data_IF_984611742446
#
_entry.id   IF_984611742446
#
_cell.length_a   1.000
_cell.length_b   1.000
_cell.length_c   1.000
_cell.angle_alpha   90.00
_cell.angle_beta   90.00
_cell.angle_gamma   90.00
#
_symmetry.space_group_name_H-M   'P 1'
#
loop_
_entity.id
_entity.type
_entity.pdbx_description
1 polymer ?
#
# COMPACT_ATOMS: atom_id res chain seq x y z
N UNK A 1 -78.99 22.69 -11.92
CA UNK A 1 -79.59 22.18 -12.51
C UNK A 1 -79.27 21.26 -13.68
N UNK A 2 -79.62 20.30 -14.12
CA UNK A 2 -79.79 19.24 -15.34
C UNK A 2 -80.31 19.68 -16.31
N UNK A 3 -80.42 19.37 -17.28
CA UNK A 3 -80.39 17.44 -17.51
C UNK A 3 -80.03 17.25 -19.37
N UNK A 4 -79.71 15.96 -19.51
CA UNK A 4 -80.16 15.19 -20.48
C UNK A 4 -79.64 15.25 -21.93
N UNK A 5 -79.41 14.28 -22.58
CA UNK A 5 -79.99 12.83 -22.86
C UNK A 5 -79.47 12.77 -24.15
N UNK A 6 -79.42 11.55 -24.37
CA UNK A 6 -79.69 10.74 -25.10
C UNK A 6 -78.69 10.09 -26.42
N UNK A 7 -78.22 9.05 -26.65
CA UNK A 7 -79.15 7.34 -27.07
C UNK A 7 -79.21 7.72 -28.37
N UNK A 8 -78.45 6.30 -29.20
CA UNK A 8 -78.92 5.18 -29.42
C UNK A 8 -78.46 5.20 -31.23
N UNK A 9 -78.30 4.28 -32.03
CA UNK A 9 -78.10 2.64 -31.92
C UNK A 9 -77.35 2.30 -33.15
N UNK A 10 -76.80 1.01 -33.05
CA UNK A 10 -76.41 -0.23 -34.04
C UNK A 10 -77.73 0.07 -35.63
N UNK A 11 -77.51 -0.69 -36.45
CA UNK A 11 -77.23 -2.36 -36.37
C UNK A 11 -75.95 -3.40 -37.62
N UNK A 12 -75.58 -4.19 -37.32
CA UNK A 12 -75.34 -5.59 -37.99
C UNK A 12 -75.69 -5.49 -39.54
N UNK A 13 -74.26 -5.89 -40.20
CA UNK A 13 -74.57 -7.44 -40.51
C UNK A 13 -72.93 -7.81 -41.77
N UNK A 14 -72.61 -8.53 -41.29
CA UNK A 14 -72.44 -10.08 -41.99
C UNK A 14 -71.86 -10.10 -43.62
N UNK A 15 -70.64 -10.99 -44.01
CA UNK A 15 -71.06 -11.97 -44.67
C UNK A 15 -69.68 -13.04 -45.17
N UNK A 16 -69.27 -13.65 -44.45
CA UNK A 16 -68.89 -14.65 -45.46
C UNK A 16 -67.49 -14.96 -46.72
N UNK A 17 -66.50 -15.73 -45.93
CA UNK A 17 -65.81 -16.44 -46.84
C UNK A 17 -64.22 -16.41 -46.59
N UNK A 18 -63.57 -17.06 -46.11
CA UNK A 18 -63.16 -18.65 -46.24
C UNK A 18 -61.42 -18.78 -46.87
N UNK A 19 -60.62 -18.94 -45.81
CA UNK A 19 -59.52 -20.12 -46.47
C UNK A 19 -58.50 -20.01 -45.62
N UNK A 20 -58.07 -20.85 -45.34
CA UNK A 20 -56.58 -21.36 -44.20
C UNK A 20 -55.67 -21.06 -44.95
N UNK A 21 -54.74 -20.52 -44.59
CA UNK A 21 -53.24 -21.10 -44.76
C UNK A 21 -52.33 -20.93 -43.66
N UNK A 22 -51.71 -21.39 -42.74
CA UNK A 22 -51.28 -21.52 -41.44
C UNK A 22 -49.59 -21.63 -41.60
N UNK A 23 -49.30 -20.16 -41.03
CA UNK A 23 -47.97 -19.95 -41.05
C UNK A 23 -47.71 -19.83 -39.56
N UNK A 24 -46.83 -20.75 -38.34
CA UNK A 24 -46.11 -20.38 -37.05
C UNK A 24 -45.35 -19.31 -37.61
N UNK A 25 -45.66 -18.33 -37.10
CA UNK A 25 -44.56 -17.19 -36.65
C UNK A 25 -44.07 -17.56 -35.14
N UNK A 26 -43.14 -18.11 -35.19
CA UNK A 26 -42.56 -18.23 -33.59
C UNK A 26 -41.80 -16.88 -33.70
N UNK A 27 -42.22 -15.27 -32.75
CA UNK A 27 -41.86 -14.67 -32.29
C UNK A 27 -40.47 -14.89 -31.10
N UNK A 28 -39.46 -15.06 -31.70
CA UNK A 28 -37.94 -14.96 -30.56
C UNK A 28 -38.12 -13.51 -30.09
N UNK A 29 -38.65 -13.54 -28.94
CA UNK A 29 -38.01 -12.44 -28.02
C UNK A 29 -36.91 -12.25 -27.43
N UNK A 30 -35.79 -11.95 -28.57
CA UNK A 30 -34.44 -12.09 -28.00
C UNK A 30 -34.26 -11.29 -26.44
N UNK A 31 -34.36 -11.73 -25.34
CA UNK A 31 -33.77 -10.93 -23.97
C UNK A 31 -32.69 -11.04 -24.47
N UNK A 32 -31.78 -9.65 -24.86
CA UNK A 32 -30.62 -9.33 -24.64
C UNK A 32 -30.08 -8.80 -22.94
N UNK A 33 -29.80 -9.85 -22.46
CA UNK A 33 -29.23 -9.27 -21.09
C UNK A 33 -28.28 -8.89 -21.16
N UNK A 34 -28.12 -7.42 -20.59
CA UNK A 34 -26.97 -6.60 -20.76
C UNK A 34 -26.24 -7.26 -19.27
N UNK A 35 -25.47 -8.21 -19.50
CA UNK A 35 -24.52 -8.53 -18.59
C UNK A 35 -23.61 -6.97 -18.35
N UNK A 36 -23.56 -6.75 -16.99
CA UNK A 36 -22.52 -5.51 -17.28
C UNK A 36 -20.90 -6.05 -17.69
N UNK A 37 -20.48 -5.90 -18.41
CA UNK A 37 -18.94 -6.03 -18.43
C UNK A 37 -18.09 -5.49 -17.48
N UNK A 38 -17.86 -6.00 -16.17
CA UNK A 38 -16.95 -5.68 -15.75
C UNK A 38 -15.41 -5.44 -16.18
N UNK A 39 -15.11 -4.14 -16.71
CA UNK A 39 -13.71 -4.24 -17.14
C UNK A 39 -12.82 -4.22 -16.32
N UNK A 40 -12.06 -5.15 -16.12
CA UNK A 40 -11.16 -5.78 -14.98
C UNK A 40 -10.08 -4.79 -15.89
N UNK A 41 -9.71 -3.68 -14.97
CA UNK A 41 -8.57 -3.31 -15.47
C UNK A 41 -7.56 -3.94 -15.95
N UNK A 42 -7.14 -4.52 -17.22
CA UNK A 42 -6.61 -5.06 -17.46
C UNK A 42 -5.08 -3.81 -17.70
N UNK A 43 -3.82 -4.63 -16.48
CA UNK A 43 -2.82 -3.93 -16.56
C UNK A 43 -2.51 -3.24 -18.26
N UNK A 44 -2.49 -2.45 -18.20
CA UNK A 44 -1.82 -1.23 -19.45
C UNK A 44 -0.26 -1.44 -19.55
N UNK A 45 0.35 -2.69 -19.75
CA UNK A 45 1.40 -3.29 -19.83
C UNK A 45 2.40 -2.46 -21.29
N UNK A 46 1.82 -1.40 -21.93
CA UNK A 46 2.26 -0.97 -22.87
C UNK A 46 3.08 0.34 -22.51
N UNK A 47 3.29 0.41 -21.06
CA UNK A 47 4.97 1.38 -21.14
C UNK A 47 5.75 1.28 -20.91
N UNK A 48 6.98 2.36 -20.38
CA UNK A 48 8.76 1.58 -20.48
C UNK A 48 8.63 0.53 -19.64
N UNK A 49 8.09 0.68 -17.79
CA UNK A 49 8.39 -0.32 -16.98
C UNK A 49 8.21 -1.54 -17.24
N UNK A 50 9.26 -2.26 -16.38
CA UNK A 50 8.98 -3.55 -16.49
C UNK A 50 9.64 -4.65 -14.95
N UNK A 51 9.55 -5.79 -14.86
CA UNK A 51 9.87 -6.81 -14.33
C UNK A 51 10.99 -7.13 -14.65
N UNK A 52 12.57 -6.43 -14.43
CA UNK A 52 13.47 -6.97 -15.32
C UNK A 52 14.22 -7.91 -14.59
N UNK A 53 14.13 -8.19 -13.35
CA UNK A 53 15.10 -8.79 -12.59
C UNK A 53 14.06 -9.71 -11.37
N UNK A 54 14.06 -10.83 -11.35
CA UNK A 54 13.77 -11.62 -9.79
C UNK A 54 14.50 -12.57 -9.47
N UNK A 55 15.10 -12.05 -8.27
CA UNK A 55 16.02 -12.86 -7.70
C UNK A 55 15.31 -13.67 -6.46
N UNK A 56 15.70 -15.33 -6.55
CA UNK A 56 14.86 -15.54 -5.37
C UNK A 56 16.37 -15.56 -4.21
N UNK A 57 16.24 -15.43 -2.94
CA UNK A 57 17.27 -15.04 -1.88
C UNK A 57 16.89 -16.42 -0.66
N UNK A 58 15.62 -17.05 -0.59
CA UNK A 58 15.18 -17.63 -0.13
C UNK A 58 15.13 -16.99 1.23
N UNK A 59 15.27 -18.03 2.64
CA UNK A 59 14.84 -17.17 4.01
C UNK A 59 13.29 -17.35 4.48
N UNK A 60 12.88 -17.77 5.51
CA UNK A 60 11.79 -18.07 5.88
C UNK A 60 11.12 -16.96 6.90
N UNK A 61 10.33 -17.31 7.16
CA UNK A 61 9.31 -15.99 7.95
C UNK A 61 8.89 -14.67 7.44
N UNK A 62 7.70 -14.01 7.64
CA UNK A 62 7.50 -13.02 7.42
C UNK A 62 8.22 -11.99 6.58
N UNK A 63 7.63 -11.04 5.78
CA UNK A 63 8.29 -9.56 5.22
C UNK A 63 7.48 -8.90 5.59
N UNK A 64 8.13 -7.51 5.61
CA UNK A 64 7.46 -5.96 5.35
C UNK A 64 8.09 -5.16 4.22
N UNK A 65 8.67 -3.99 5.12
CA UNK A 65 9.23 -3.03 4.31
C UNK A 65 10.74 -3.41 3.98
N UNK A 66 11.09 -3.05 2.80
CA UNK A 66 12.06 -2.87 2.19
C UNK A 66 13.15 -1.48 2.05
N UNK A 67 14.38 -1.34 1.91
CA UNK A 67 14.82 -0.11 2.26
C UNK A 67 16.13 -0.23 1.13
N UNK A 68 16.01 0.89 0.23
CA UNK A 68 17.64 0.83 -0.92
C UNK A 68 18.69 2.56 -0.21
N UNK A 69 19.59 2.13 0.06
CA UNK A 69 20.57 2.92 0.48
C UNK A 69 21.38 3.55 -1.22
N UNK A 70 20.70 3.83 -1.72
CA UNK A 70 21.36 4.04 -2.49
C UNK A 70 23.05 4.58 -3.14
N UNK A 71 23.28 5.07 -2.15
CA UNK A 71 24.60 5.49 -1.57
C UNK A 71 25.85 4.67 -1.26
N UNK A 72 25.36 3.66 -0.19
CA UNK A 72 25.82 2.53 -0.67
C UNK A 72 26.15 1.38 -0.96
N UNK A 73 25.08 1.23 -2.06
CA UNK A 73 24.71 0.42 -3.02
C UNK A 73 24.18 -1.07 -2.11
N UNK A 74 23.40 -0.79 -1.04
CA UNK A 74 22.71 -1.74 0.10
C UNK A 74 20.92 -1.80 -0.33
N UNK A 75 20.55 -2.53 0.16
CA UNK A 75 19.37 -3.09 0.10
C UNK A 75 19.06 -3.83 1.34
N UNK A 76 18.16 -3.01 2.27
CA UNK A 76 17.90 -3.85 3.36
C UNK A 76 16.53 -4.23 3.66
N UNK A 77 16.32 -5.60 3.69
CA UNK A 77 15.31 -6.50 3.86
C UNK A 77 14.83 -6.83 5.18
N UNK A 78 13.85 -6.73 5.62
CA UNK A 78 13.62 -7.27 6.89
C UNK A 78 12.65 -8.59 6.89
N UNK A 79 13.28 -9.01 7.86
CA UNK A 79 12.24 -10.46 8.13
C UNK A 79 11.71 -10.47 9.51
N UNK A 80 10.45 -10.68 9.58
CA UNK A 80 9.70 -11.60 10.93
C UNK A 80 9.85 -12.62 11.47
N UNK A 81 8.93 -12.95 12.50
CA UNK A 81 9.51 -14.62 13.00
C UNK A 81 10.47 -14.94 13.67
N UNK A 82 10.24 -16.28 14.23
CA UNK A 82 11.25 -17.00 15.13
C UNK A 82 12.58 -17.30 14.23
N UNK A 83 13.23 -16.74 12.81
CA UNK A 83 13.87 -17.15 12.45
C UNK A 83 14.11 -15.25 11.56
N UNK A 84 13.42 -14.53 11.72
CA UNK A 84 13.38 -13.24 11.27
C UNK A 84 14.93 -12.71 12.13
N UNK A 85 15.52 -11.77 10.93
CA UNK A 85 16.32 -10.98 11.08
C UNK A 85 16.69 -10.16 9.67
N UNK A 86 17.23 -8.41 9.93
CA UNK A 86 17.98 -7.99 9.02
C UNK A 86 18.42 -8.62 7.68
N UNK A 87 18.29 -8.86 6.82
CA UNK A 87 19.50 -9.19 5.99
C UNK A 87 19.54 -8.21 4.63
N UNK A 88 20.98 -7.69 4.16
CA UNK A 88 21.57 -6.65 3.56
C UNK A 88 21.85 -7.62 2.28
N UNK A 89 21.53 -6.81 1.18
CA UNK A 89 21.69 -7.05 0.03
C UNK A 89 22.51 -6.23 -0.83
N UNK A 90 23.28 -6.27 -1.67
CA UNK A 90 24.11 -5.34 -2.50
C UNK A 90 22.97 -4.80 -3.51
N UNK A 91 22.43 -3.66 -4.12
CA UNK A 91 21.36 -3.36 -4.78
C UNK A 91 21.78 -3.67 -6.34
N UNK A 92 22.96 -3.96 -7.15
CA UNK A 92 23.73 -4.50 -8.44
C UNK A 92 23.06 -5.26 -8.51
N UNK A 93 23.89 -6.42 -7.78
CA UNK A 93 23.89 -7.58 -8.24
C UNK A 93 23.14 -8.62 -6.96
N UNK A 94 22.10 -7.78 -6.08
CA UNK A 94 21.18 -8.47 -5.51
C UNK A 94 21.80 -9.79 -4.66
N UNK A 95 23.66 -9.60 -4.44
CA UNK A 95 24.32 -10.66 -3.53
C UNK A 95 23.93 -10.18 -2.04
N UNK A 96 24.00 -11.39 -1.22
CA UNK A 96 23.62 -11.09 0.32
C UNK A 96 25.46 -10.26 0.63
N UNK A 97 25.39 -9.26 1.18
CA UNK A 97 26.45 -8.82 1.92
C UNK A 97 26.57 -8.87 3.02
N UNK A 98 25.52 -8.84 4.20
CA UNK A 98 25.62 -9.36 5.73
C UNK A 98 24.41 -9.82 6.08
N UNK A 99 23.92 -10.09 6.96
CA UNK A 99 23.01 -10.57 7.96
C UNK A 99 23.11 -9.61 9.56
N UNK A 100 22.28 -9.29 9.88
CA UNK A 100 22.19 -8.30 11.16
C UNK A 100 21.58 -9.02 12.19
N UNK A 101 22.12 -9.80 12.94
CA UNK A 101 21.07 -11.34 13.73
C UNK A 101 20.58 -10.60 14.79
N UNK A 102 19.60 -11.27 15.33
CA UNK A 102 18.51 -11.01 16.37
C UNK A 102 17.68 -9.46 16.20
N UNK A 103 17.35 -9.28 15.08
CA UNK A 103 16.46 -8.05 14.42
C UNK A 103 14.86 -8.60 13.69
N UNK A 104 14.41 -9.81 14.24
CA UNK A 104 13.01 -10.01 13.63
C UNK A 104 12.52 -8.63 13.88
N UNK A 105 11.74 -8.52 12.67
CA UNK A 105 11.26 -7.07 12.79
C UNK A 105 10.43 -6.43 11.30
N UNK A 106 9.89 -5.18 11.02
CA UNK A 106 9.49 -5.00 9.72
C UNK A 106 10.10 -4.33 8.97
N UNK A 107 10.87 -3.45 9.29
CA UNK A 107 11.97 -2.56 8.62
C UNK A 107 13.08 -2.13 8.83
N UNK A 108 14.04 -0.95 8.29
CA UNK A 108 15.21 -0.61 8.89
C UNK A 108 15.45 0.19 8.04
N UNK A 109 16.32 1.63 8.43
CA UNK A 109 17.01 2.52 7.32
C UNK A 109 18.19 3.24 8.16
N UNK A 110 18.84 3.76 7.10
CA UNK A 110 19.76 4.14 7.87
C UNK A 110 20.01 5.73 7.08
N UNK A 111 21.09 6.56 8.22
CA UNK A 111 21.50 7.89 8.13
C UNK A 111 22.99 8.00 7.87
N UNK A 112 22.97 8.30 6.26
CA UNK A 112 24.16 8.17 5.53
C UNK A 112 25.18 9.46 6.62
N UNK A 113 24.72 10.38 6.84
CA UNK A 113 25.22 11.67 7.80
C UNK A 113 26.19 10.74 8.90
N UNK A 114 25.41 10.04 9.81
CA UNK A 114 25.77 9.66 11.13
C UNK A 114 26.62 8.34 10.57
N UNK A 115 26.12 7.44 9.54
CA UNK A 115 26.89 6.01 9.16
C UNK A 115 25.89 5.04 10.18
N UNK A 116 25.06 5.15 10.90
CA UNK A 116 24.22 4.83 11.36
C UNK A 116 22.95 3.97 10.79
N UNK A 117 22.37 2.90 10.99
CA UNK A 117 21.37 2.28 11.22
C UNK A 117 20.54 2.22 11.68
N UNK A 118 18.86 1.73 11.83
CA UNK A 118 17.79 1.23 12.85
C UNK A 118 17.17 0.44 12.11
N UNK A 119 17.10 -0.69 12.81
CA UNK A 119 16.14 -1.71 12.31
C UNK A 119 14.52 -1.78 13.40
N UNK A 120 13.56 -1.45 12.92
CA UNK A 120 12.52 -1.55 13.95
C UNK A 120 11.89 -3.16 14.14
N UNK A 121 12.77 -3.77 14.80
CA UNK A 121 12.84 -4.90 15.64
C UNK A 121 12.28 -4.30 17.21
N UNK A 122 11.77 -5.64 18.15
CA UNK A 122 11.51 -5.30 19.40
C UNK A 122 12.74 -5.92 20.46
N UNK A 123 13.23 -5.43 21.24
CA UNK A 123 14.08 -3.97 21.13
C UNK A 123 14.54 -3.49 19.72
N UNK A 124 14.45 -2.14 19.42
CA UNK A 124 14.69 -1.61 18.43
C UNK A 124 16.48 -1.65 18.28
N UNK A 125 16.77 -2.02 17.16
CA UNK A 125 18.45 -2.69 16.82
C UNK A 125 19.07 -0.95 16.39
N UNK A 126 19.87 -0.75 16.62
CA UNK A 126 21.23 0.37 16.17
C UNK A 126 22.37 -0.57 15.70
N UNK A 127 22.52 -0.26 14.62
CA UNK A 127 23.85 -0.69 13.70
C UNK A 127 24.85 -0.04 12.86
N UNK A 128 26.23 -0.01 12.66
CA UNK A 128 26.91 0.13 12.16
C UNK A 128 26.46 0.00 10.71
N UNK A 129 26.76 1.22 9.69
CA UNK A 129 25.82 1.07 8.23
C UNK A 129 26.90 0.35 7.40
N UNK A 130 28.36 0.33 7.70
CA UNK A 130 29.46 0.24 7.30
C UNK A 130 29.82 -1.03 7.24
N UNK A 131 30.03 -1.88 8.66
CA UNK A 131 30.07 -2.81 8.99
C UNK A 131 29.32 -3.58 9.12
N UNK A 132 27.92 -3.26 9.13
CA UNK A 132 26.59 -4.29 9.80
C UNK A 132 26.71 -4.76 11.07
N UNK A 133 27.25 -4.29 12.25
CA UNK A 133 27.72 -4.11 13.41
C UNK A 133 26.22 -3.69 14.29
N UNK A 134 26.37 -5.30 15.60
CA UNK A 134 25.27 -4.38 16.23
C UNK A 134 25.94 -3.00 16.91
N UNK A 135 25.85 -2.08 17.14
CA UNK A 135 25.81 -1.07 18.15
C UNK A 135 25.29 -1.51 19.63
N UNK A 136 24.26 -1.22 19.71
CA UNK A 136 23.26 -1.43 21.03
C UNK A 136 21.12 -2.08 20.67
N UNK A 137 21.47 -2.02 21.35
CA UNK A 137 19.57 -2.22 22.06
C UNK A 137 18.91 -0.94 22.22
N UNK A 138 17.96 -0.94 21.78
CA UNK A 138 16.81 0.21 22.27
C UNK A 138 15.16 -0.36 23.09
N UNK A 139 15.41 -0.43 24.03
CA UNK A 139 13.99 -0.67 24.49
C UNK A 139 12.93 0.38 24.24
N UNK A 140 11.83 0.27 23.40
CA UNK A 140 10.83 1.52 22.84
C UNK A 140 9.62 0.56 23.77
N UNK A 141 8.73 1.28 23.80
CA UNK A 141 7.34 1.13 23.95
C UNK A 141 6.56 1.04 23.07
N UNK A 142 4.99 0.29 22.65
CA UNK A 142 4.44 0.05 21.58
C UNK A 142 4.65 -0.80 20.89
N UNK A 143 4.34 -0.77 19.63
CA UNK A 143 4.87 -2.38 19.04
C UNK A 143 5.28 -1.69 17.76
N UNK A 144 6.69 -1.96 17.40
CA UNK A 144 7.17 -1.01 16.15
C UNK A 144 6.58 -1.85 14.76
N UNK A 145 6.61 -0.77 14.20
CA UNK A 145 6.26 -1.37 12.67
C UNK A 145 6.88 -0.70 11.76
N UNK A 146 6.58 0.40 11.39
CA UNK A 146 6.87 1.30 9.95
C UNK A 146 8.17 2.59 10.39
N UNK A 147 8.54 3.04 9.73
CA UNK A 147 10.03 3.86 10.13
C UNK A 147 9.95 5.43 9.48
N UNK A 148 10.54 6.32 9.41
CA UNK A 148 10.88 7.25 8.63
C UNK A 148 12.17 7.64 9.23
N UNK A 149 13.40 8.01 8.07
CA UNK A 149 14.82 8.30 8.66
C UNK A 149 14.41 10.00 8.12
N UNK A 150 14.36 11.04 9.07
CA UNK A 150 14.49 12.32 8.84
C UNK A 150 16.04 12.84 8.42
N UNK A 151 16.72 12.85 7.45
CA UNK A 151 18.26 13.05 7.48
C UNK A 151 18.75 14.15 7.28
N UNK A 152 17.57 15.20 7.55
CA UNK A 152 18.00 17.17 8.01
C UNK A 152 17.49 17.34 9.04
N UNK A 153 17.27 16.57 10.25
CA UNK A 153 17.18 16.53 11.44
C UNK A 153 18.07 15.46 12.01
N UNK A 154 18.30 14.47 11.81
CA UNK A 154 19.39 13.48 11.98
C UNK A 154 18.59 12.43 13.37
N UNK A 155 17.28 12.16 12.66
CA UNK A 155 16.06 12.07 13.73
C UNK A 155 15.72 10.37 12.73
N UNK A 156 15.65 9.36 13.62
CA UNK A 156 15.17 7.74 13.15
C UNK A 156 13.23 7.82 14.07
N UNK A 157 12.67 7.94 13.03
CA UNK A 157 11.13 8.15 13.87
C UNK A 157 10.66 5.95 14.12
N UNK A 158 10.19 5.83 14.66
CA UNK A 158 9.65 4.06 14.88
C UNK A 158 8.00 4.43 14.93
N UNK A 159 7.65 4.09 13.44
CA UNK A 159 6.07 4.13 13.71
C UNK A 159 5.77 3.00 14.54
N UNK A 160 4.68 2.75 15.29
CA UNK A 160 4.20 1.72 16.19
C UNK A 160 2.18 1.99 15.88
N UNK A 161 1.93 0.79 15.97
CA UNK A 161 0.35 0.47 16.10
C UNK A 161 -0.41 0.65 16.91
N UNK A 162 0.35 0.34 18.57
CA UNK A 162 0.13 0.56 19.73
C UNK A 162 0.58 1.87 19.91
N UNK A 163 -0.21 2.78 21.12
CA UNK A 163 0.39 3.89 21.72
C UNK A 163 2.00 3.38 22.70
N UNK A 164 2.69 4.31 22.82
CA UNK A 164 3.21 5.78 22.04
C UNK A 164 2.97 5.29 20.44
N UNK A 165 2.37 5.90 19.93
CA UNK A 165 2.37 5.75 18.35
C UNK A 165 3.36 6.22 16.91
N UNK A 166 4.15 7.13 17.67
CA UNK A 166 6.05 7.38 17.10
C UNK A 166 6.92 7.54 18.52
N UNK A 167 8.17 7.05 17.96
CA UNK A 167 8.77 6.84 19.16
C UNK A 167 10.09 7.92 18.47
N UNK A 168 10.75 8.62 18.63
CA UNK A 168 11.66 9.66 18.04
C UNK A 168 13.12 9.30 18.19
N UNK A 169 14.03 8.56 17.45
CA UNK A 169 15.18 8.58 18.24
C UNK A 169 16.33 9.79 17.58
N UNK A 170 16.99 9.87 18.60
CA UNK A 170 19.00 10.65 17.83
C UNK A 170 19.61 9.77 17.02
N UNK A 171 19.73 9.50 15.68
CA UNK A 171 20.71 9.06 14.93
C UNK A 171 21.94 9.17 15.39
N UNK A 172 22.11 9.68 16.20
CA UNK A 172 24.27 9.91 16.08
C UNK A 172 24.28 8.61 17.49
N UNK A 173 23.27 8.34 18.15
CA UNK A 173 23.33 7.87 19.32
C UNK A 173 22.17 6.88 19.97
N UNK A 174 21.05 6.68 19.56
CA UNK A 174 19.93 6.14 19.72
C UNK A 174 19.29 6.72 20.81
N UNK A 175 19.10 7.74 21.32
CA UNK A 175 18.78 8.55 22.55
C UNK A 175 17.17 8.63 21.97
N UNK A 176 16.35 8.10 23.44
CA UNK A 176 14.58 9.10 22.86
C UNK A 176 14.78 9.72 23.10
N UNK A 177 14.16 10.68 22.03
CA UNK A 177 14.04 12.09 22.04
C UNK A 177 12.54 12.77 22.47
N UNK A 178 11.47 12.01 22.09
CA UNK A 178 10.39 12.34 22.65
C UNK A 178 9.40 11.08 22.00
N UNK A 179 8.29 11.44 22.55
CA UNK A 179 7.43 9.78 22.06
C UNK A 179 6.24 11.27 21.34
N UNK A 180 5.83 10.46 20.21
CA UNK A 180 4.09 11.67 19.96
C UNK A 180 2.98 10.29 19.85
N UNK A 181 2.00 10.31 20.56
CA UNK A 181 0.37 10.05 19.93
C UNK A 181 0.05 10.71 19.15
N UNK A 182 -0.32 10.12 18.07
CA UNK A 182 -1.42 10.57 16.75
C UNK A 182 -2.84 10.05 16.71
N UNK A 183 -3.00 9.16 17.77
CA UNK A 183 -4.46 8.51 17.92
C UNK A 183 -4.64 7.46 17.26
N UNK A 184 -3.61 6.91 16.33
CA UNK A 184 -4.52 5.80 15.34
C UNK A 184 -3.26 4.57 14.83
N UNK A 185 -3.07 3.96 13.99
CA UNK A 185 -2.36 3.44 13.76
C UNK A 185 -1.52 3.91 12.22
N UNK A 186 -0.40 4.17 12.18
CA UNK A 186 0.69 4.61 11.22
C UNK A 186 1.20 3.40 10.57
N UNK A 187 1.29 4.11 9.32
CA UNK A 187 1.50 3.07 8.14
C UNK A 187 3.34 3.73 7.87
N UNK A 188 2.64 4.30 6.63
CA UNK A 188 3.90 4.91 6.09
C UNK A 188 3.96 6.40 6.64
N UNK A 189 5.42 7.37 6.16
CA UNK A 189 5.76 8.38 6.93
C UNK A 189 6.36 8.83 5.61
N UNK A 190 6.38 10.36 5.44
CA UNK A 190 7.42 10.96 4.15
C UNK A 190 8.17 12.39 5.19
N UNK A 191 9.19 12.62 5.46
CA UNK A 191 9.48 14.03 5.39
C UNK A 191 9.34 15.00 4.76
N UNK A 192 9.13 16.36 4.30
CA UNK A 192 9.53 17.61 3.26
C UNK A 192 11.03 17.81 3.45
N UNK A 193 11.60 17.52 4.82
CA UNK A 193 13.20 18.10 4.62
C UNK A 193 13.09 19.79 4.91
N UNK A 194 11.71 20.50 5.08
CA UNK A 194 11.57 21.70 5.26
C UNK A 194 10.90 22.05 7.10
N UNK A 195 11.06 20.91 8.15
CA UNK A 195 10.94 20.95 9.13
C UNK A 195 9.29 20.23 9.62
N UNK A 196 8.59 19.63 8.42
CA UNK A 196 7.22 19.24 8.45
C UNK A 196 7.54 17.79 8.09
N UNK A 197 7.12 16.94 8.98
CA UNK A 197 6.59 15.00 8.67
C UNK A 197 5.26 14.80 8.32
N UNK A 198 4.95 14.26 7.34
CA UNK A 198 3.43 13.62 7.23
C UNK A 198 3.42 12.15 7.65
N UNK A 199 2.23 11.50 8.14
CA UNK A 199 2.25 10.15 8.52
C UNK A 199 0.86 9.56 8.18
N UNK A 200 0.87 8.87 7.40
CA UNK A 200 -0.86 8.23 7.15
C UNK A 200 -0.89 7.48 8.50
N UNK A 201 -1.97 7.73 8.88
CA UNK A 201 -3.10 7.25 10.31
C UNK A 201 -4.12 5.97 9.24
N UNK A 202 -3.71 4.75 9.00
CA UNK A 202 -4.59 3.87 8.11
C UNK A 202 -6.42 3.60 9.04
N UNK A 203 -6.02 3.50 10.38
CA UNK A 203 -7.76 3.13 10.95
C UNK A 203 -8.38 4.54 10.69
N UNK A 204 -7.71 5.52 10.38
CA UNK A 204 -8.88 7.12 10.39
C UNK A 204 -9.03 7.86 9.13
N UNK A 205 -8.04 7.02 8.14
CA UNK A 205 -8.46 7.70 7.02
C UNK A 205 -8.35 9.03 7.13
N UNK A 206 -7.11 9.27 8.00
CA UNK A 206 -6.16 10.80 8.26
C UNK A 206 -4.80 10.93 7.83
N UNK A 207 -4.11 11.99 7.58
CA UNK A 207 -2.37 12.21 7.33
C UNK A 207 -2.57 13.27 8.71
N UNK A 208 -1.88 12.53 10.12
CA UNK A 208 -0.88 13.69 10.99
C UNK A 208 0.01 14.42 10.06
N UNK A 209 0.18 15.64 10.54
CA UNK A 209 1.36 16.86 9.69
C UNK A 209 1.61 16.80 11.53
N UNK A 210 3.19 16.59 11.59
CA UNK A 210 4.12 16.69 12.81
C UNK A 210 5.33 18.06 12.45
N UNK A 211 5.35 18.69 13.16
CA UNK A 211 6.44 19.51 13.51
C UNK A 211 7.90 18.79 13.74
N UNK A 212 8.47 18.84 12.78
CA UNK A 212 10.44 18.06 13.14
C UNK A 212 11.13 18.67 14.30
N UNK A 213 10.91 20.36 14.13
CA UNK A 213 11.48 20.53 15.11
C UNK A 213 11.28 20.52 16.44
N UNK A 214 9.97 20.49 16.93
CA UNK A 214 9.07 20.70 18.42
C UNK A 214 8.76 19.53 18.72
N UNK A 215 8.56 18.38 17.73
CA UNK A 215 8.00 16.75 17.20
C UNK A 215 6.88 16.52 18.34
N UNK A 216 5.92 18.05 17.27
CA UNK A 216 4.66 17.83 17.74
C UNK A 216 3.42 18.00 16.75
N UNK A 217 2.82 17.03 16.69
CA UNK A 217 1.39 16.80 15.88
C UNK A 217 1.05 18.29 15.69
N UNK A 218 1.02 18.57 14.45
CA UNK A 218 0.28 20.24 14.64
C UNK A 218 -1.16 20.46 13.71
N UNK A 219 -1.64 19.32 12.93
CA UNK A 219 -2.49 18.90 12.28
C UNK A 219 -2.27 18.13 11.91
N UNK A 220 -4.08 17.81 11.09
CA UNK A 220 -4.52 16.40 10.53
C UNK A 220 -5.29 16.94 9.32
N UNK A 221 -4.96 15.99 8.04
CA UNK A 221 -5.60 16.04 6.71
C UNK A 221 -6.58 15.07 7.06
N UNK A 222 -7.62 15.33 6.46
CA UNK A 222 -8.89 14.47 6.17
C UNK A 222 -9.44 13.66 4.88
N UNK A 223 -8.98 12.31 4.80
CA UNK A 223 -9.25 11.73 3.69
C UNK A 223 -10.54 11.06 3.39
N UNK A 224 -11.29 11.14 3.91
CA UNK A 224 -12.23 10.00 4.52
C UNK A 224 -13.68 10.48 3.07
N UNK A 225 -13.53 11.37 3.02
CA UNK A 225 -14.21 12.08 1.38
C UNK A 225 -14.70 11.21 -0.01
N UNK A 226 -12.87 11.28 -0.01
CA UNK A 226 -11.97 10.05 -1.20
C UNK A 226 -11.64 8.99 -0.75
N UNK A 227 -11.77 8.28 0.32
CA UNK A 227 -11.30 6.71 0.52
C UNK A 227 -10.57 6.49 1.98
N UNK A 228 -9.94 5.79 2.57
CA UNK A 228 -9.33 5.27 3.72
C UNK A 228 -8.85 4.03 3.65
N UNK A 229 -8.19 3.77 4.73
CA UNK A 229 -7.35 2.98 5.01
C UNK A 229 -6.00 2.94 3.91
N UNK A 230 -5.41 3.98 4.28
CA UNK A 230 -4.29 4.41 3.30
C UNK A 230 -3.02 3.58 4.17
N UNK A 231 -1.99 3.13 3.45
CA UNK A 231 -1.00 2.18 3.58
C UNK A 231 0.16 2.75 3.26
N UNK A 232 0.13 3.50 2.19
CA UNK A 232 2.13 4.28 1.12
C UNK A 232 1.48 5.78 0.97
N UNK A 233 2.52 6.27 1.56
CA UNK A 233 2.70 7.66 1.78
C UNK A 233 3.62 7.87 1.08
N UNK A 234 3.88 9.09 -0.15
CA UNK A 234 4.53 9.61 -0.89
C UNK A 234 4.68 10.93 -1.54
N UNK A 235 5.83 11.75 -1.24
CA UNK A 235 5.78 12.95 -0.96
C UNK A 235 6.85 13.94 -2.44
N UNK A 236 6.09 14.88 -3.03
CA UNK A 236 6.65 15.57 -3.33
C UNK A 236 6.88 16.71 -3.35
N UNK A 237 8.36 16.59 -2.45
CA UNK A 237 9.00 18.02 -1.90
C UNK A 237 9.02 19.36 -1.99
N UNK A 238 9.23 19.27 -3.40
CA UNK A 238 9.56 20.23 -4.22
C UNK A 238 8.00 21.46 -4.26
N UNK A 239 6.75 20.51 -5.12
CA UNK A 239 5.79 20.68 -5.15
C UNK A 239 5.06 21.13 -4.16
N UNK A 240 4.86 20.80 -2.86
CA UNK A 240 4.02 20.63 -1.53
C UNK A 240 2.94 19.54 -1.82
N UNK A 241 3.19 17.88 -2.65
CA UNK A 241 2.61 17.17 -3.29
C UNK A 241 2.68 15.90 -2.54
N UNK A 242 1.35 16.11 -1.85
CA UNK A 242 1.29 14.13 -0.92
C UNK A 242 0.64 13.45 -1.82
N UNK A 243 0.84 12.27 -1.65
CA UNK A 243 0.32 11.11 -2.58
C UNK A 243 0.07 9.91 -1.65
N UNK A 244 -1.37 9.56 -1.30
CA UNK A 244 -1.76 8.93 -0.29
C UNK A 244 -2.67 7.34 -0.59
N UNK A 245 -1.63 6.36 -0.82
CA UNK A 245 -2.54 5.18 -1.67
C UNK A 245 -3.28 4.22 -0.53
N UNK A 246 -4.48 4.19 -1.27
CA UNK A 246 -5.61 3.80 -0.23
C UNK A 246 -6.55 2.81 -0.21
N UNK A 247 -6.47 1.63 0.60
CA UNK A 247 -7.35 0.57 0.29
C UNK A 247 -8.69 -0.17 0.34
N UNK A 248 -9.36 1.16 0.37
CA UNK A 248 -10.40 1.38 1.02
C UNK A 248 -11.18 1.75 -0.30
N UNK A 249 -10.66 2.44 -1.12
CA UNK A 249 -11.48 2.85 -2.59
C UNK A 249 -10.34 2.20 -3.76
N UNK A 250 -9.26 1.64 -3.38
CA UNK A 250 -7.98 1.03 -4.42
C UNK A 250 -7.64 1.99 -4.80
N UNK A 251 -7.47 3.34 -4.40
CA UNK A 251 -7.03 4.78 -5.14
C UNK A 251 -6.01 5.28 -4.51
N UNK A 252 -5.25 6.00 -5.38
CA UNK A 252 -4.32 7.26 -5.03
C UNK A 252 -4.94 8.66 -4.71
N UNK A 253 -4.91 8.97 -3.48
CA UNK A 253 -5.67 10.41 -3.23
C UNK A 253 -4.22 11.35 -3.20
N UNK A 254 -4.41 12.77 -4.31
CA UNK A 254 -3.47 13.47 -4.26
C UNK A 254 -3.74 15.10 -3.86
N UNK A 255 -3.03 15.51 -2.76
CA UNK A 255 -3.54 16.64 -2.13
C UNK A 255 -2.12 16.88 -1.75
N UNK A 256 -2.49 18.64 -1.47
CA UNK A 256 -1.73 19.79 -1.37
C UNK A 256 -0.95 19.28 0.42
N UNK A 257 0.59 19.35 0.39
CA UNK A 257 1.38 19.04 1.45
C UNK A 257 1.19 20.36 2.74
N UNK A 258 0.70 21.54 2.06
CA UNK A 258 0.70 22.81 2.21
C UNK A 258 -0.44 23.10 3.53
N UNK A 259 -1.92 22.45 2.87
CA UNK A 259 -3.18 22.75 3.45
C UNK A 259 -4.45 21.10 4.02
N UNK A 260 -3.32 20.41 3.38
CA UNK A 260 -4.44 19.10 3.02
C UNK A 260 -5.63 19.05 1.79
N UNK A 261 -5.65 20.43 1.30
CA UNK A 261 -6.43 20.01 0.02
C UNK A 261 -6.20 19.11 -0.77
N UNK A 262 -7.26 18.20 -0.85
CA UNK A 262 -7.56 16.70 -1.82
C UNK A 262 -7.75 17.97 -3.50
N UNK A 263 -6.50 17.29 -4.14
CA UNK A 263 -6.40 17.85 -5.86
C UNK A 263 -7.44 16.67 -6.41
N UNK A 264 -7.06 15.93 -6.42
CA UNK A 264 -7.88 14.73 -7.36
C UNK A 264 -7.12 13.61 -6.43
N UNK A 265 -7.88 12.27 -6.97
CA UNK A 265 -7.54 11.00 -7.22
C UNK A 265 -7.86 10.01 -8.18
N UNK A 266 -6.88 9.11 -8.29
CA UNK A 266 -6.92 8.30 -9.07
C UNK A 266 -6.62 6.88 -9.29
N UNK A 267 -7.14 6.17 -9.59
CA UNK A 267 -7.48 4.27 -9.85
C UNK A 267 -5.98 3.36 -9.73
N UNK A 268 -5.93 3.05 -8.50
CA UNK A 268 -4.60 1.50 -8.06
C UNK A 268 -5.01 0.74 -8.70
N UNK A 269 -4.26 -0.51 -7.96
CA UNK A 269 -4.64 -1.85 -7.96
C UNK A 269 -5.33 -1.96 -6.47
N UNK A 270 -5.39 -3.35 -6.44
CA UNK A 270 -6.19 -3.93 -5.09
C UNK A 270 -4.94 -4.04 -3.91
N UNK A 271 -5.14 -4.11 -2.84
CA UNK A 271 -4.20 -4.13 -1.53
C UNK A 271 -2.99 -3.40 -2.17
N UNK A 272 -2.93 -1.97 -2.07
CA UNK A 272 -1.82 -1.15 -1.98
C UNK A 272 -1.14 -1.48 -0.38
N UNK A 273 -0.07 -1.12 -0.49
CA UNK A 273 0.74 -1.43 1.01
C UNK A 273 2.23 -0.58 0.60
N UNK A 274 2.28 -0.03 0.15
CA UNK A 274 3.42 1.46 -0.04
C UNK A 274 3.18 2.39 -1.23
N UNK A 275 4.02 3.81 -0.65
CA UNK A 275 3.99 4.34 -2.25
C UNK A 275 5.97 4.97 -2.13
N UNK A 276 6.14 5.24 -3.57
CA UNK A 276 7.24 5.91 -3.14
C UNK A 276 7.34 7.23 -4.42
N UNK A 277 7.96 8.32 -4.50
CA UNK A 277 7.81 9.21 -5.23
C UNK A 277 9.74 9.31 -5.80
N UNK A 278 9.27 9.42 -7.37
CA UNK A 278 11.14 9.73 -8.08
C UNK A 278 10.92 11.41 -8.45
N UNK A 279 11.61 12.25 -7.89
CA UNK A 279 11.51 13.06 -8.22
C UNK A 279 12.21 13.69 -9.47
N UNK A 280 13.33 12.94 -9.93
CA UNK A 280 13.85 12.99 -11.09
C UNK A 280 12.39 12.62 -12.58
N UNK A 281 12.08 11.87 -12.72
CA UNK A 281 10.86 11.50 -13.14
C UNK A 281 9.35 12.19 -13.22
N UNK A 282 9.34 12.58 -11.71
CA UNK A 282 8.25 13.46 -11.56
C UNK A 282 6.86 11.96 -11.54
N UNK A 283 7.03 10.80 -11.01
CA UNK A 283 6.52 9.72 -11.25
C UNK A 283 6.54 9.16 -9.65
N UNK A 284 5.05 8.46 -9.23
CA UNK A 284 4.85 8.09 -7.73
C UNK A 284 4.60 7.00 -8.28
N UNK A 285 5.12 5.56 -7.24
CA UNK A 285 5.23 4.29 -7.64
C UNK A 285 4.21 4.01 -5.79
N UNK A 286 3.22 3.21 -6.20
CA UNK A 286 2.53 2.36 -5.65
C UNK A 286 2.13 0.81 -5.75
N UNK A 287 2.32 0.32 -4.95
CA UNK A 287 2.75 -1.82 -4.76
C UNK A 287 1.50 -2.01 -4.48
N UNK A 288 0.96 -3.41 -5.24
CA UNK A 288 -0.37 -3.61 -4.87
C UNK A 288 -0.12 -5.53 -5.00
N UNK A 289 -1.31 -5.65 -3.39
CA UNK A 289 -1.34 -6.95 -3.56
C UNK A 289 -2.05 -7.99 -4.68
N UNK A 290 -2.72 -7.45 -5.31
CA UNK A 290 -3.51 -8.16 -6.79
C UNK A 290 -2.13 -8.32 -7.62
N UNK A 291 -0.85 -8.28 -7.60
CA UNK A 291 0.02 -8.29 -8.45
C UNK A 291 0.20 -7.45 -9.56
N UNK A 292 0.18 -6.28 -9.10
CA UNK A 292 0.82 -4.71 -9.88
C UNK A 292 1.20 -4.05 -9.31
N UNK A 293 2.18 -3.21 -9.86
CA UNK A 293 2.37 -1.37 -9.59
C UNK A 293 2.15 -0.36 -10.48
N UNK A 294 1.58 0.26 -9.91
CA UNK A 294 0.88 1.28 -10.15
C UNK A 294 1.78 2.56 -10.61
N UNK A 295 2.10 3.09 -11.64
CA UNK A 295 2.54 4.14 -12.10
C UNK A 295 2.32 5.24 -12.10
N UNK A 296 2.25 6.68 -11.64
CA UNK A 296 1.20 7.86 -11.81
C UNK A 296 2.52 9.38 -12.23
N UNK A 297 2.43 9.29 -13.24
CA UNK A 297 2.79 10.66 -14.15
C UNK A 297 2.28 12.22 -13.12
N UNK A 298 3.42 12.81 -12.68
CA UNK A 298 3.18 14.22 -12.34
C UNK A 298 3.26 14.85 -13.46
N UNK A 299 2.49 15.52 -13.84
CA UNK A 299 2.43 16.62 -15.49
C UNK A 299 2.56 17.56 -14.53
N UNK A 300 2.06 18.31 -13.73
CA UNK A 300 2.37 19.62 -13.19
C UNK A 300 1.38 18.90 -11.70
N UNK A 301 1.79 20.29 -11.20
CA UNK A 301 1.27 20.23 -9.90
C UNK A 301 -0.15 20.56 -9.73
N UNK A 302 -0.99 20.33 -10.84
CA UNK A 302 -2.63 20.28 -10.57
C UNK A 302 -3.08 19.04 -11.42
N UNK A 303 -2.12 18.67 -12.41
CA UNK A 303 -2.29 17.55 -13.26
C UNK A 303 -1.34 15.76 -13.36
N UNK A 304 -2.47 14.66 -12.98
CA UNK A 304 -1.85 13.81 -13.11
C UNK A 304 -2.48 12.59 -13.64
N UNK A 305 -1.83 11.39 -14.30
CA UNK A 305 -2.52 10.43 -14.62
C UNK A 305 -2.34 8.93 -14.26
N UNK A 306 -2.37 8.13 -14.60
CA UNK A 306 -2.61 6.80 -13.83
C UNK A 306 -1.30 6.57 -15.78
N UNK A 307 -0.50 6.43 -15.48
CA UNK A 307 0.92 6.10 -17.00
C UNK A 307 0.85 4.59 -17.36
N UNK A 308 0.86 3.66 -16.23
CA UNK A 308 1.32 2.31 -16.31
C UNK A 308 0.81 1.72 -15.25
N UNK A 309 0.27 0.70 -15.66
CA UNK A 309 -0.09 -0.50 -14.75
C UNK A 309 0.56 -1.41 -14.95
N UNK A 310 1.97 -1.84 -13.94
CA UNK A 310 3.11 -2.94 -14.12
C UNK A 310 2.47 -4.66 -13.70
N UNK A 311 2.12 -5.58 -14.31
CA UNK A 311 2.39 -7.08 -13.78
C UNK A 311 3.25 -7.36 -12.96
N UNK A 312 3.35 -7.40 -11.79
CA UNK A 312 4.26 -8.18 -10.51
C UNK A 312 3.10 -9.73 -10.57
N UNK A 313 4.57 -10.52 -9.66
CA UNK A 313 3.99 -11.78 -9.16
C UNK A 313 3.45 -11.39 -7.78
N UNK A 314 2.00 -11.77 -7.79
CA UNK A 314 1.25 -11.43 -6.60
C UNK A 314 1.37 -11.48 -5.12
N UNK A 315 1.14 -10.25 -4.35
CA UNK A 315 1.48 -10.53 -3.22
C UNK A 315 2.66 -9.35 -2.75
N UNK A 316 2.99 -9.01 -4.19
CA UNK A 316 4.61 -8.09 -4.26
C UNK A 316 4.27 -6.86 -3.16
N UNK A 317 4.67 -6.76 -2.38
CA UNK A 317 4.03 -5.29 -1.16
C UNK A 317 5.51 -4.77 -0.55
N UNK A 318 5.20 -3.78 -0.25
CA UNK A 318 6.01 -2.68 -0.10
C UNK A 318 7.24 -2.24 -1.72
N UNK A 319 7.29 -1.25 -1.43
CA UNK A 319 8.60 -1.14 -2.10
C UNK A 319 9.39 0.00 -2.08
N UNK A 320 10.79 0.00 -2.87
CA UNK A 320 11.48 1.21 -2.56
C UNK A 320 12.55 2.11 -3.46
N UNK A 321 12.78 2.96 -3.79
CA UNK A 321 13.47 3.57 -4.92
C UNK A 321 14.65 3.58 -5.12
N UNK A 322 15.87 2.96 -5.81
CA UNK A 322 16.72 3.13 -5.91
C UNK A 322 16.96 4.53 -6.74
N UNK A 323 17.19 5.78 -5.83
CA UNK A 323 17.64 7.31 -6.29
C UNK A 323 18.39 7.02 -7.29
N UNK A 324 19.56 6.38 -7.21
CA UNK A 324 20.92 6.94 -8.65
C UNK A 324 19.94 6.18 -9.80
N UNK A 325 19.41 5.01 -10.17
CA UNK A 325 19.43 3.74 -11.32
C UNK A 325 17.75 4.71 -11.57
N UNK A 326 16.71 5.01 -10.48
CA UNK A 326 15.38 5.42 -11.08
C UNK A 326 14.97 3.48 -10.54
N UNK A 327 15.48 2.72 -10.31
CA UNK A 327 15.21 1.40 -10.29
C UNK A 327 13.73 1.44 -8.89
N UNK A 328 12.85 0.80 -9.09
CA UNK A 328 11.68 0.52 -7.94
C UNK A 328 12.56 -0.92 -7.63
N UNK A 329 12.46 -1.41 -6.42
CA UNK A 329 12.37 -2.82 -5.48
C UNK A 329 11.60 -2.76 -5.07
N UNK A 330 11.04 -4.72 -4.93
CA UNK A 330 9.79 -4.86 -4.27
C UNK A 330 10.24 -6.11 -3.57
N UNK A 331 9.28 -7.01 -2.94
CA UNK A 331 9.69 -7.99 -2.56
C UNK A 331 8.48 -8.99 -2.53
N UNK A 332 8.19 -10.41 -2.31
CA UNK A 332 7.50 -11.48 -2.37
C UNK A 332 7.92 -12.54 -1.51
N UNK A 333 7.05 -13.91 -2.11
CA UNK A 333 6.77 -15.31 -1.72
C UNK A 333 6.34 -15.68 -2.84
N UNK A 334 6.77 -16.95 -3.23
CA UNK A 334 5.66 -18.09 -3.56
C UNK A 334 4.53 -18.41 -2.58
N UNK A 335 3.27 -18.75 -2.78
CA UNK A 335 1.94 -18.98 -1.92
C UNK A 335 1.26 -20.49 -2.46
N UNK A 336 1.28 -20.88 -1.58
CA UNK A 336 0.23 -22.47 -1.56
C UNK A 336 -0.98 -22.33 -1.92
N UNK A 337 -1.99 -22.96 -2.14
CA UNK A 337 -2.96 -22.74 -2.13
C UNK A 337 -3.74 -22.44 -0.40
N UNK A 338 -5.01 -21.62 -0.68
CA UNK A 338 -5.47 -21.27 0.45
C UNK A 338 -5.78 -22.68 0.93
N UNK A 339 -5.94 -22.92 2.38
CA UNK A 339 -6.14 -23.87 3.32
C UNK A 339 -7.64 -23.58 3.12
N UNK A 340 -8.57 -25.28 3.00
CA UNK A 340 -10.14 -25.11 3.24
C UNK A 340 -10.67 -24.62 4.53
N UNK A 341 -11.05 -23.68 4.45
CA UNK A 341 -11.69 -23.03 6.02
C UNK A 341 -11.92 -24.14 6.58
N UNK A 342 -11.86 -24.45 8.05
CA UNK A 342 -12.29 -24.83 8.98
C UNK A 342 -14.19 -24.59 9.07
N UNK A 343 -15.02 -25.80 9.88
CA UNK A 343 -16.32 -25.38 9.67
C UNK A 343 -16.69 -24.79 10.50
N UNK A 344 -17.09 -23.86 10.35
CA UNK A 344 -17.90 -23.32 11.82
C UNK A 344 -18.16 -23.66 12.83
N UNK A 345 -17.79 -23.39 14.17
CA UNK A 345 -17.98 -23.65 15.28
C UNK A 345 -19.74 -23.94 15.70
N UNK A 346 -19.58 -25.43 16.20
CA UNK A 346 -21.14 -25.57 16.76
C UNK A 346 -21.68 -24.70 17.37
N UNK A 347 -22.84 -24.31 16.99
CA UNK A 347 -23.85 -23.11 17.76
C UNK A 347 -24.10 -22.94 19.19
N UNK A 348 -23.26 -22.31 20.02
CA UNK A 348 -23.00 -22.51 21.15
C UNK A 348 -21.57 -22.27 21.96
N UNK A 349 -20.70 -22.86 21.55
CA UNK A 349 -19.24 -22.67 21.72
C UNK A 349 -19.39 -20.88 22.16
N UNK A 350 -18.33 -20.68 23.27
CA UNK A 350 -18.22 -19.80 23.55
C UNK A 350 -17.28 -18.62 22.59
N UNK A 351 -16.97 -17.73 22.63
CA UNK A 351 -16.19 -17.04 21.89
C UNK A 351 -14.75 -17.28 22.17
N UNK A 352 -13.75 -17.37 21.33
CA UNK A 352 -12.39 -18.06 21.61
C UNK A 352 -12.54 -16.11 21.90
N UNK A 353 -11.37 -15.75 22.51
CA UNK A 353 -10.77 -14.44 23.05
C UNK A 353 -10.35 -14.23 22.07
N UNK A 354 -10.57 -13.41 21.21
CA UNK A 354 -9.59 -12.75 20.13
C UNK A 354 -10.73 -12.58 19.12
N UNK A 355 -10.18 -11.18 18.10
CA UNK A 355 -10.57 -11.15 17.17
C UNK A 355 -10.92 -12.26 15.98
N UNK A 356 -12.91 -12.19 16.01
CA UNK A 356 -13.36 -13.47 15.53
C UNK A 356 -12.31 -13.79 14.18
N UNK A 357 -12.34 -15.37 14.27
CA UNK A 357 -10.84 -15.71 13.18
C UNK A 357 -11.63 -16.01 11.87
N UNK A 358 -13.24 -15.24 11.69
CA UNK A 358 -13.85 -15.46 10.29
C UNK A 358 -13.50 -13.77 9.67
N UNK A 359 -12.76 -12.80 10.35
CA UNK A 359 -12.74 -11.80 10.07
C UNK A 359 -11.11 -11.76 9.23
N UNK A 360 -10.57 -12.94 9.18
CA UNK A 360 -8.74 -13.28 8.29
C UNK A 360 -9.58 -14.78 8.28
N UNK A 361 -9.63 -14.43 6.78
CA UNK A 361 -10.07 -15.64 6.19
C UNK A 361 -8.66 -16.87 5.64
N UNK A 362 -8.63 -18.17 5.82
CA UNK A 362 -7.10 -18.83 6.04
C UNK A 362 -6.35 -18.20 4.86
N UNK A 363 -5.37 -17.52 4.78
CA UNK A 363 -3.88 -16.83 4.33
C UNK A 363 -3.38 -18.06 3.42
N UNK A 364 -3.18 -18.09 2.27
CA UNK A 364 -2.45 -19.00 1.37
C UNK A 364 -0.98 -19.08 2.67
N UNK A 365 -0.22 -20.50 2.85
CA UNK A 365 1.01 -20.58 3.54
C UNK A 365 2.31 -20.05 1.87
N UNK A 366 2.62 -19.31 3.07
CA UNK A 366 4.42 -19.23 1.96
C UNK A 366 5.11 -20.57 1.58
N UNK A 367 5.45 -20.46 0.40
CA UNK A 367 6.11 -22.06 0.27
C UNK A 367 7.59 -21.81 0.81
N UNK A 368 8.15 -22.21 1.09
CA UNK A 368 9.80 -22.15 2.24
C UNK A 368 10.68 -21.78 0.54
N UNK A 369 11.41 -21.17 1.39
CA UNK A 369 12.46 -20.80 0.18
C UNK A 369 12.34 -19.95 -0.62
N UNK A 370 11.11 -19.37 -0.76
CA UNK A 370 10.47 -18.96 -2.04
C UNK A 370 10.34 -17.34 -2.38
N UNK A 371 11.34 -17.05 -1.11
CA UNK A 371 11.28 -15.65 -1.03
C UNK A 371 11.83 -14.64 -1.94
N UNK A 372 11.85 -13.76 -2.29
CA UNK A 372 11.99 -13.01 -3.74
C UNK A 372 12.63 -11.49 -3.91
N UNK A 373 13.51 -10.87 -4.37
CA UNK A 373 13.56 -9.67 -4.59
C UNK A 373 13.16 -9.19 -5.88
N UNK A 374 12.31 -8.31 -6.25
CA UNK A 374 12.02 -7.63 -8.00
C UNK A 374 12.74 -6.50 -7.57
N UNK A 375 13.25 -6.39 -9.18
CA UNK A 375 13.67 -5.64 -9.61
C UNK A 375 12.83 -4.75 -10.92
N UNK A 376 12.43 -3.93 -10.98
CA UNK A 376 11.57 -3.09 -11.83
C UNK A 376 11.88 -1.75 -12.31
N UNK A 377 12.14 -2.01 -13.39
CA UNK A 377 12.98 -0.31 -14.44
C UNK A 377 12.06 -0.09 -16.01
N UNK A 378 12.87 0.42 -16.16
CA UNK A 378 12.70 1.24 -17.19
C UNK A 378 13.08 0.33 -18.66
#
# INVERSE_FOLDING_TARGET
MNPLSKMQLEPQEQFVGGFAMSAKALAIVSLAALLPLAIAARAQDSGPYKVQRIQIVGNDGGFDYVTADADARALYVARSGPAGQLYVYNLDSLSLLATIPNTSGHGAAVDSATGHGFATSKPITMFDAKTFAVIKKIDVEGNPDGYLNDAVNHRFYVLSHSAPNITVLDDKDGSILDTIDIGGAPEQAASDGKGKIYVDIEDKSTIAVIDANTMKMVGKYDLSSKGGGCAGLALDAKNDILFAACREKNNMIILSATDGHIITDLPIGVGCDGATFNPETMEVFSSQGDGTLTVIKENSPTSFAVEQTVATPARAKTLTLDSKTGNIYSITAEYGPVPAQPPPPPAGAPPAGGPPAFMRGPRAPMIPHSFQILVIGK
#
